data_IF_742722487137
#
_entry.id   IF_742722487137
#
_cell.length_a   1.000
_cell.length_b   1.000
_cell.length_c   1.000
_cell.angle_alpha   90.00
_cell.angle_beta   90.00
_cell.angle_gamma   90.00
#
_symmetry.space_group_name_H-M   'P 1'
#
loop_
_entity.id
_entity.type
_entity.pdbx_description
1 polymer ?
#
# COMPACT_ATOMS: atom_id res chain seq x y z
N UNK A 1 -3.61 -11.79 -9.10
CA UNK A 1 -2.99 -10.73 -8.43
C UNK A 1 -3.21 -9.99 -9.00
N UNK A 2 -3.99 -8.27 -8.91
CA UNK A 2 -3.58 -7.10 -9.29
C UNK A 2 -1.72 -6.57 -9.82
N UNK A 3 -1.73 -6.55 -11.08
CA UNK A 3 -0.09 -6.02 -11.16
C UNK A 3 0.16 -4.25 -10.62
N UNK A 4 1.50 -4.22 -10.06
CA UNK A 4 1.52 -3.32 -9.40
C UNK A 4 1.39 -1.84 -10.24
N UNK A 5 1.31 -1.77 -11.96
CA UNK A 5 1.03 -0.89 -12.55
C UNK A 5 -0.63 -0.58 -12.43
N UNK A 6 -1.29 -1.82 -12.55
CA UNK A 6 -3.02 -1.40 -12.28
C UNK A 6 -3.27 -1.13 -10.92
N UNK A 7 -2.15 -1.37 -9.82
CA UNK A 7 -2.24 -0.44 -8.46
C UNK A 7 -1.86 0.84 -8.55
N UNK A 8 -0.66 1.58 -8.88
CA UNK A 8 -0.76 2.55 -8.84
C UNK A 8 -1.72 3.36 -9.94
N UNK A 9 -2.06 2.76 -11.18
CA UNK A 9 -3.10 3.82 -11.37
C UNK A 9 -4.05 3.32 -11.12
N UNK A 10 -4.49 2.21 -9.70
CA UNK A 10 -5.96 2.63 -9.50
C UNK A 10 -5.71 4.11 -8.35
N UNK A 11 -4.42 4.02 -7.65
CA UNK A 11 -4.29 5.12 -6.75
C UNK A 11 -3.78 6.36 -7.14
N UNK A 12 -4.06 6.48 -8.04
CA UNK A 12 -3.55 7.45 -8.86
C UNK A 12 -4.91 8.33 -9.07
N UNK A 13 -5.86 7.67 -9.93
CA UNK A 13 -6.61 7.79 -10.00
C UNK A 13 -7.78 7.87 -8.72
N UNK A 14 -7.78 7.47 -7.50
CA UNK A 14 -8.47 7.57 -6.49
C UNK A 14 -7.93 9.02 -5.61
N UNK A 15 -6.35 9.14 -5.61
CA UNK A 15 -6.04 10.39 -5.75
C UNK A 15 -6.73 11.73 -5.78
N UNK A 16 -6.89 11.74 -7.29
CA UNK A 16 -7.68 12.70 -8.35
C UNK A 16 -9.04 12.50 -8.24
N UNK A 17 -9.75 11.75 -7.75
CA UNK A 17 -11.23 11.76 -7.29
C UNK A 17 -11.39 12.85 -6.06
N UNK A 18 -11.90 14.11 -6.71
CA UNK A 18 -12.23 14.97 -5.44
C UNK A 18 -13.73 14.86 -5.91
N UNK A 19 -14.75 14.42 -6.34
CA UNK A 19 -16.09 14.40 -6.67
C UNK A 19 -16.84 15.48 -6.50
N UNK A 20 -16.22 16.51 -7.26
CA UNK A 20 -16.60 17.60 -7.81
C UNK A 20 -16.26 17.95 -9.38
N UNK A 21 -17.26 18.63 -9.85
CA UNK A 21 -16.64 18.91 -11.49
C UNK A 21 -16.56 18.31 -12.46
N UNK A 22 -15.13 18.20 -13.24
CA UNK A 22 -15.57 17.09 -14.23
C UNK A 22 -14.97 15.73 -13.63
N UNK A 23 -13.91 15.84 -12.68
CA UNK A 23 -13.86 14.39 -11.83
C UNK A 23 -14.98 13.49 -11.44
N UNK A 24 -16.21 14.28 -11.03
CA UNK A 24 -17.73 13.82 -11.04
C UNK A 24 -17.92 12.58 -11.96
N UNK A 25 -17.67 12.63 -13.07
CA UNK A 25 -17.99 12.40 -14.26
C UNK A 25 -17.39 10.83 -14.66
N UNK A 26 -16.05 11.11 -14.15
CA UNK A 26 -15.09 9.83 -14.22
C UNK A 26 -15.30 8.38 -12.77
N UNK A 27 -15.17 9.20 -11.76
CA UNK A 27 -15.97 8.83 -10.62
C UNK A 27 -17.31 8.33 -10.46
N UNK A 28 -18.37 8.55 -11.40
CA UNK A 28 -19.95 7.75 -11.44
C UNK A 28 -19.37 6.99 -12.30
N UNK A 29 -19.21 7.36 -13.32
CA UNK A 29 -19.15 5.75 -14.18
C UNK A 29 -18.13 4.65 -14.32
N UNK A 30 -16.66 4.57 -13.20
CA UNK A 30 -16.25 3.56 -12.30
C UNK A 30 -16.91 3.32 -11.65
N UNK A 31 -17.90 4.30 -10.35
CA UNK A 31 -18.67 3.58 -9.73
C UNK A 31 -20.02 2.63 -10.21
N UNK A 32 -20.65 3.32 -11.19
CA UNK A 32 -21.57 2.30 -11.98
C UNK A 32 -20.28 1.28 -12.48
N UNK A 33 -19.59 0.98 -13.16
CA UNK A 33 -18.70 -0.22 -13.81
C UNK A 33 -18.61 -1.02 -12.65
N UNK A 34 -18.03 -1.10 -11.42
CA UNK A 34 -17.60 -1.80 -10.59
C UNK A 34 -18.49 -1.80 -9.63
N UNK A 35 -19.83 -0.78 -8.78
CA UNK A 35 -20.37 -1.64 -7.93
C UNK A 35 -21.70 -1.57 -8.58
N UNK A 36 -22.04 -0.69 -9.47
CA UNK A 36 -24.04 -0.97 -9.72
C UNK A 36 -24.33 0.00 -9.42
N UNK A 37 -23.65 1.12 -9.13
CA UNK A 37 -24.40 2.79 -8.65
C UNK A 37 -23.24 3.61 -8.34
N UNK A 38 -24.09 4.79 -9.15
CA UNK A 38 -23.00 6.04 -9.88
C UNK A 38 -22.16 6.71 -8.79
N UNK A 39 -22.80 6.30 -7.23
CA UNK A 39 -22.52 7.50 -6.04
C UNK A 39 -21.65 6.62 -5.09
N UNK A 40 -20.94 5.62 -5.21
CA UNK A 40 -20.15 4.47 -4.68
C UNK A 40 -19.05 4.92 -3.82
N UNK A 41 -18.08 5.90 -4.81
CA UNK A 41 -16.86 6.20 -4.53
C UNK A 41 -17.75 7.37 -3.63
N UNK A 42 -18.40 8.21 -4.49
CA UNK A 42 -18.43 9.85 -4.00
C UNK A 42 -19.17 9.64 -2.80
N UNK A 43 -19.82 8.94 -1.93
CA UNK A 43 -20.47 8.75 -1.13
C UNK A 43 -20.07 7.50 0.09
N UNK A 44 -18.60 7.64 -0.15
CA UNK A 44 -17.81 7.14 0.93
C UNK A 44 -17.47 7.57 2.01
N UNK A 45 -18.15 7.26 3.11
CA UNK A 45 -17.16 8.01 4.48
C UNK A 45 -15.81 7.96 4.35
N UNK A 46 -15.31 7.03 3.62
CA UNK A 46 -13.93 6.54 3.40
C UNK A 46 -13.43 8.16 2.84
N UNK A 47 -11.88 8.54 3.14
CA UNK A 47 -11.00 9.76 2.52
C UNK A 47 -10.52 8.39 1.38
N UNK A 48 -10.91 8.67 0.37
CA UNK A 48 -10.36 7.99 -0.92
C UNK A 48 -8.79 8.11 -1.15
N UNK A 49 -8.10 9.40 -0.68
CA UNK A 49 -6.48 9.24 -0.15
C UNK A 49 -6.26 8.23 0.94
N UNK A 50 -7.30 7.93 2.22
CA UNK A 50 -6.49 6.28 2.88
C UNK A 50 -6.99 5.37 1.94
N UNK A 51 -7.95 5.29 0.91
CA UNK A 51 -8.60 3.86 0.17
C UNK A 51 -7.09 4.20 -1.23
N UNK A 52 -6.96 5.21 -1.83
CA UNK A 52 -5.34 5.22 -2.52
C UNK A 52 -4.09 4.64 -2.01
N UNK A 53 -3.59 4.78 -0.62
CA UNK A 53 -2.38 4.74 0.06
C UNK A 53 -2.94 2.51 0.59
N UNK A 54 -3.63 2.50 0.95
CA UNK A 54 -4.36 1.24 0.70
C UNK A 54 -3.97 0.23 -0.21
N UNK A 55 -4.11 0.82 -1.34
CA UNK A 55 -3.59 0.16 -3.10
C UNK A 55 -2.36 0.31 -3.51
N UNK A 56 -1.86 1.59 -2.95
CA UNK A 56 -0.36 1.74 -3.43
C UNK A 56 0.66 1.37 -2.05
N UNK A 57 0.74 0.31 -1.53
CA UNK A 57 1.29 0.15 -0.51
C UNK A 57 2.68 0.08 -1.25
N UNK A 58 3.71 1.10 -0.35
CA UNK A 58 5.13 0.83 -0.55
C UNK A 58 5.85 -0.36 -0.61
N UNK A 59 7.20 -0.74 -1.38
CA UNK A 59 7.56 -1.57 -0.96
C UNK A 59 9.14 -1.35 -0.50
N UNK A 60 9.64 -2.55 0.27
CA UNK A 60 10.78 -2.13 1.13
C UNK A 60 11.66 -3.31 0.80
N UNK A 61 13.02 -3.54 1.14
CA UNK A 61 13.80 -4.12 1.16
C UNK A 61 14.66 -4.41 2.79
N UNK A 62 13.77 -5.44 3.27
CA UNK A 62 14.43 -5.66 4.56
C UNK A 62 16.00 -6.01 4.79
N UNK A 63 17.00 -4.99 5.27
CA UNK A 63 18.37 -5.64 5.29
C UNK A 63 18.66 -5.95 6.87
N UNK A 64 19.69 -7.19 6.56
CA UNK A 64 19.95 -7.45 7.93
C UNK A 64 21.09 -6.28 8.76
N UNK A 65 21.26 -6.04 9.98
CA UNK A 65 21.96 -4.92 10.08
C UNK A 65 22.45 -5.06 11.46
N UNK A 66 22.15 -6.58 12.19
CA UNK A 66 22.34 -7.21 13.15
C UNK A 66 24.00 -7.24 13.25
N UNK A 67 24.70 -7.19 14.62
CA UNK A 67 26.05 -7.80 14.30
C UNK A 67 26.39 -9.07 14.59
N UNK A 68 27.68 -9.53 14.70
CA UNK A 68 27.86 -11.43 15.01
C UNK A 68 26.99 -12.47 15.61
N UNK A 69 26.10 -11.65 16.84
CA UNK A 69 25.73 -12.57 17.69
C UNK A 69 24.10 -11.88 17.71
N UNK A 70 23.57 -11.01 16.82
CA UNK A 70 22.09 -10.49 16.97
C UNK A 70 21.33 -10.86 15.52
N UNK A 71 20.26 -11.03 15.51
CA UNK A 71 19.35 -10.86 14.25
C UNK A 71 18.71 -9.64 13.95
N UNK A 72 19.08 -8.68 13.93
CA UNK A 72 17.95 -7.28 13.76
C UNK A 72 17.98 -6.86 12.11
N UNK A 73 16.72 -6.32 11.66
CA UNK A 73 16.18 -6.36 10.01
C UNK A 73 16.17 -4.58 10.60
N UNK A 74 16.20 -4.42 9.15
CA UNK A 74 15.75 -2.36 9.30
C UNK A 74 15.08 -2.30 7.90
N UNK A 75 14.39 -1.90 7.69
CA UNK A 75 13.03 -1.51 6.53
C UNK A 75 13.55 -0.13 6.06
N UNK A 76 14.05 -0.41 4.65
CA UNK A 76 14.44 0.66 3.69
C UNK A 76 13.45 1.71 3.44
N UNK A 77 12.16 1.54 3.74
CA UNK A 77 10.94 2.56 3.75
C UNK A 77 10.86 3.36 4.88
N UNK A 78 11.06 2.70 5.99
CA UNK A 78 10.59 3.44 7.21
C UNK A 78 11.27 3.78 8.11
N UNK A 79 12.73 3.31 7.62
CA UNK A 79 13.63 3.15 8.59
C UNK A 79 14.03 2.52 10.08
N UNK A 80 12.77 1.97 10.72
CA UNK A 80 12.49 0.96 11.52
C UNK A 80 13.08 -0.04 11.59
N UNK A 81 13.80 -0.57 12.91
CA UNK A 81 14.94 -1.37 12.79
C UNK A 81 13.96 -2.95 14.20
N UNK A 82 14.35 -4.04 13.86
CA UNK A 82 13.23 -4.35 14.66
C UNK A 82 14.23 -5.92 14.81
N UNK A 83 14.62 -5.97 16.10
CA UNK A 83 14.94 -7.28 16.74
C UNK A 83 14.29 -8.66 16.60
N UNK A 84 15.37 -9.45 15.41
CA UNK A 84 14.81 -10.60 15.65
C UNK A 84 15.59 -12.11 15.92
N UNK A 85 15.94 -12.61 16.71
CA UNK A 85 17.13 -12.73 17.12
C UNK A 85 16.98 -14.45 17.03
N UNK A 86 15.82 -14.70 16.61
CA UNK A 86 15.70 -16.54 16.39
C UNK A 86 15.59 -16.31 14.55
N UNK A 87 15.96 -15.50 13.84
CA UNK A 87 15.75 -15.43 12.45
C UNK A 87 16.43 -14.83 11.47
N UNK A 88 17.03 -15.92 10.88
CA UNK A 88 18.15 -15.78 9.81
C UNK A 88 17.93 -14.68 8.91
N UNK A 89 16.66 -14.66 8.53
CA UNK A 89 15.95 -14.02 7.69
C UNK A 89 14.97 -13.70 7.75
N UNK A 90 14.26 -12.17 7.55
CA UNK A 90 12.94 -11.87 7.93
C UNK A 90 11.94 -12.37 7.28
N UNK A 91 11.37 -12.96 8.22
CA UNK A 91 9.98 -13.66 7.83
C UNK A 91 8.86 -13.54 7.29
N UNK A 92 8.62 -11.96 7.50
CA UNK A 92 7.40 -11.78 6.80
C UNK A 92 7.01 -11.04 5.49
N UNK A 93 5.99 -11.04 5.10
CA UNK A 93 5.28 -10.03 3.68
C UNK A 93 5.62 -8.92 3.47
N UNK A 94 5.43 -7.97 4.85
CA UNK A 94 5.39 -7.18 4.95
C UNK A 94 6.12 -6.36 6.63
N UNK A 95 6.45 -4.77 6.13
CA UNK A 95 7.13 -3.96 7.15
C UNK A 95 6.08 -3.86 7.97
N UNK A 96 6.04 -4.42 9.87
CA UNK A 96 4.93 -4.22 10.68
C UNK A 96 4.42 -3.02 11.01
N UNK A 97 5.80 -1.67 10.29
CA UNK A 97 5.44 -0.40 10.85
C UNK A 97 4.74 0.31 10.03
N UNK A 98 5.12 0.29 8.91
CA UNK A 98 4.65 1.35 7.91
C UNK A 98 3.74 0.10 6.47
N UNK A 99 3.65 -1.35 7.01
CA UNK A 99 2.73 -1.81 5.90
C UNK A 99 3.50 -2.66 4.59
N UNK A 100 4.88 -1.63 4.22
CA UNK A 100 5.20 -2.03 3.03
C UNK A 100 5.71 -3.52 2.57
N UNK A 101 5.43 -3.66 1.57
CA UNK A 101 5.74 -5.38 0.98
C UNK A 101 6.94 -5.73 0.81
N UNK A 102 7.62 -6.62 1.55
CA UNK A 102 9.11 -7.13 1.64
C UNK A 102 9.13 -7.89 0.29
N UNK A 103 10.27 -6.73 -0.60
CA UNK A 103 10.39 -7.57 -1.98
C UNK A 103 11.55 -8.99 -1.47
N UNK A 104 11.83 -8.87 -0.71
CA UNK A 104 12.81 -10.98 -0.53
C UNK A 104 11.89 -11.24 0.58
N UNK A 105 10.49 -11.37 0.88
CA UNK A 105 10.10 -11.95 1.75
C UNK A 105 9.76 -13.58 1.26
N UNK A 106 10.33 -14.53 1.28
CA UNK A 106 9.90 -16.24 0.96
C UNK A 106 8.38 -16.27 1.67
#
# INVERSE_FOLDING_TARGET
MISDKERIEAAKFLRGCDCCGDSYVKCSEISEALFGNKNAICNSDASLEKIADLIDIPTCVMTNVGGDFENSFQCSNCMSEFDMPDFDRYPYKRCPECGAVVQNAD
#
